data_IF_402148329304
#
_entry.id   IF_402148329304
#
_cell.length_a   1.000
_cell.length_b   1.000
_cell.length_c   1.000
_cell.angle_alpha   90.00
_cell.angle_beta   90.00
_cell.angle_gamma   90.00
#
_symmetry.space_group_name_H-M   'P 1'
#
loop_
_entity.id
_entity.type
_entity.pdbx_description
1 polymer ?
#
# COMPACT_ATOMS: atom_id res chain seq x y z
N UNK A 1 -9.13 55.31 38.37
CA UNK A 1 -9.47 54.72 36.58
C UNK A 1 -7.81 54.17 36.66
N UNK A 2 -8.09 52.93 36.41
CA UNK A 2 -7.20 52.36 36.44
C UNK A 2 -6.78 51.47 34.88
N UNK A 3 -6.22 51.50 33.94
CA UNK A 3 -6.54 50.75 32.68
C UNK A 3 -5.75 49.45 32.93
N UNK A 4 -6.85 48.37 32.85
CA UNK A 4 -5.94 46.93 32.87
C UNK A 4 -5.23 46.82 31.41
N UNK A 5 -4.07 45.90 31.86
CA UNK A 5 -2.68 45.51 30.45
C UNK A 5 -3.97 44.41 29.91
N UNK A 6 -3.88 44.68 28.59
CA UNK A 6 -4.98 43.39 26.92
C UNK A 6 -3.53 42.81 27.14
N UNK A 7 -3.59 41.60 27.40
CA UNK A 7 -3.40 40.43 27.17
C UNK A 7 -3.14 39.73 26.07
N UNK A 8 -2.34 40.28 24.69
CA UNK A 8 -1.72 39.83 24.00
C UNK A 8 -2.01 38.35 24.11
N UNK A 9 -2.57 37.06 23.19
CA UNK A 9 -2.49 35.75 23.05
C UNK A 9 -1.19 35.72 22.46
N UNK A 10 -0.12 34.60 22.91
CA UNK A 10 0.78 34.36 21.88
C UNK A 10 0.24 34.04 20.06
N UNK A 11 1.45 34.29 19.39
CA UNK A 11 1.15 33.82 17.99
C UNK A 11 1.47 32.68 18.19
N UNK A 12 0.00 31.72 17.58
CA UNK A 12 -0.11 30.35 17.28
C UNK A 12 1.49 30.00 16.59
N UNK A 13 2.23 29.30 17.32
CA UNK A 13 3.19 28.56 16.60
C UNK A 13 2.81 28.01 15.50
N UNK A 14 3.47 28.43 14.19
CA UNK A 14 2.80 27.60 12.78
C UNK A 14 3.75 26.61 12.71
N UNK A 15 2.13 25.07 13.39
CA UNK A 15 2.74 23.91 12.93
C UNK A 15 3.76 23.62 11.50
N UNK A 16 4.52 23.20 11.67
CA UNK A 16 5.70 22.99 10.47
C UNK A 16 4.88 22.41 9.44
N UNK A 17 4.60 22.83 8.26
CA UNK A 17 3.41 22.16 7.48
C UNK A 17 3.92 20.06 7.50
N UNK A 18 2.89 19.53 7.48
CA UNK A 18 3.15 18.05 7.69
C UNK A 18 4.01 17.70 6.03
N UNK A 19 5.14 16.89 6.10
CA UNK A 19 5.81 16.59 4.99
C UNK A 19 6.12 15.30 4.33
N UNK A 20 6.08 14.47 3.45
CA UNK A 20 6.85 13.15 3.16
C UNK A 20 7.58 13.36 2.26
N UNK A 21 8.66 12.17 2.29
CA UNK A 21 9.57 12.29 1.43
C UNK A 21 9.05 11.35 0.15
N UNK A 22 9.08 11.48 -0.70
CA UNK A 22 8.40 10.93 -2.04
C UNK A 22 9.87 10.43 -3.04
N UNK A 23 9.84 9.40 -4.07
CA UNK A 23 10.98 8.70 -4.52
C UNK A 23 9.88 9.20 -5.88
N UNK A 24 8.94 9.20 -5.98
CA UNK A 24 8.02 9.67 -7.63
C UNK A 24 6.47 10.06 -7.57
N UNK A 25 6.19 10.66 -8.29
CA UNK A 25 4.44 10.77 -8.55
C UNK A 25 4.42 10.40 -9.96
N UNK A 26 3.38 9.50 -10.39
CA UNK A 26 3.30 9.52 -11.90
C UNK A 26 1.95 9.07 -12.00
N UNK A 27 1.52 8.95 -13.43
CA UNK A 27 -0.03 8.21 -13.77
C UNK A 27 0.69 6.92 -14.57
N UNK A 28 -0.63 5.89 -14.61
CA UNK A 28 0.16 4.54 -15.36
C UNK A 28 -1.34 3.90 -14.66
N UNK A 29 -1.73 2.79 -15.44
CA UNK A 29 -2.25 1.86 -15.23
C UNK A 29 -2.23 1.09 -13.88
N UNK A 30 -3.02 0.81 -12.79
CA UNK A 30 -3.24 0.05 -11.67
C UNK A 30 -3.07 -1.15 -12.21
N UNK A 31 -1.62 -1.71 -11.62
CA UNK A 31 -1.65 -3.65 -12.21
C UNK A 31 -1.96 -4.74 -11.03
N UNK A 32 -2.47 -4.06 -9.91
CA UNK A 32 -2.71 -5.20 -8.73
C UNK A 32 -4.07 -4.15 -8.21
N UNK A 33 -4.55 -5.33 -7.37
CA UNK A 33 -5.70 -5.21 -6.51
C UNK A 33 -7.35 -5.16 -7.09
N UNK A 34 -8.36 -4.77 -7.11
CA UNK A 34 -9.44 -4.47 -7.03
C UNK A 34 -9.61 -3.57 -8.28
N UNK A 35 -9.03 -2.15 -8.06
CA UNK A 35 -8.94 -1.23 -9.11
C UNK A 35 -7.64 -1.62 -9.98
N UNK A 36 -7.31 -3.36 -10.28
CA UNK A 36 -6.37 -3.14 -11.87
C UNK A 36 -7.56 -2.71 -12.63
N UNK A 37 -6.50 -2.39 -14.00
CA UNK A 37 -6.81 -1.85 -15.05
C UNK A 37 -7.53 -0.25 -15.66
N UNK A 38 -7.35 0.70 -13.78
CA UNK A 38 -7.72 1.65 -13.90
C UNK A 38 -6.92 2.69 -14.26
N UNK A 39 -7.35 3.75 -14.65
CA UNK A 39 -6.03 4.54 -14.72
C UNK A 39 -5.67 5.84 -13.33
N UNK A 40 -4.03 5.27 -13.14
CA UNK A 40 -4.09 5.81 -11.50
C UNK A 40 -2.82 6.40 -11.22
N UNK A 41 -2.68 7.53 -10.51
CA UNK A 41 -1.74 8.25 -9.73
C UNK A 41 -1.26 7.24 -8.92
N UNK A 42 -0.12 7.28 -9.31
CA UNK A 42 0.89 6.48 -7.89
C UNK A 42 1.61 7.54 -7.07
N UNK A 43 1.60 7.16 -5.83
CA UNK A 43 2.54 8.05 -4.84
C UNK A 43 3.03 7.37 -4.06
N UNK A 44 4.76 7.15 -4.45
CA UNK A 44 5.59 6.45 -4.10
C UNK A 44 6.78 7.29 -2.96
N UNK A 45 6.29 6.97 -1.94
CA UNK A 45 6.84 7.34 -0.78
C UNK A 45 8.25 6.41 -0.94
N UNK A 46 9.23 7.43 0.00
CA UNK A 46 10.54 6.69 0.18
C UNK A 46 10.82 6.12 1.41
N UNK A 47 11.56 4.60 1.73
CA UNK A 47 11.97 4.17 2.88
C UNK A 47 11.21 2.64 3.15
N UNK A 48 11.46 2.17 3.52
CA UNK A 48 10.75 0.60 3.96
C UNK A 48 11.85 -0.10 4.66
N UNK A 49 11.11 0.06 6.26
CA UNK A 49 11.99 -0.82 7.66
C UNK A 49 12.32 -2.93 7.02
N UNK A 50 11.44 -3.22 5.81
CA UNK A 50 11.67 -4.36 5.14
C UNK A 50 12.15 -4.64 3.94
N UNK A 51 13.36 -5.65 3.62
CA UNK A 51 14.03 -5.84 2.96
C UNK A 51 14.08 -7.59 2.05
N UNK A 52 12.45 -7.36 1.91
CA UNK A 52 12.16 -8.85 0.96
C UNK A 52 12.84 -9.03 -0.58
N UNK A 53 13.54 -10.41 -0.47
CA UNK A 53 14.48 -10.99 -1.38
C UNK A 53 13.51 -10.64 -2.78
N UNK A 54 12.25 -10.39 -3.04
CA UNK A 54 12.00 -10.18 -4.14
C UNK A 54 11.63 -9.12 -4.50
N UNK A 55 11.87 -7.98 -3.58
CA UNK A 55 11.62 -6.50 -3.62
C UNK A 55 11.89 -5.92 -5.23
N UNK A 56 10.80 -5.60 -6.02
CA UNK A 56 10.92 -4.68 -7.12
C UNK A 56 11.19 -3.25 -6.99
N UNK A 57 11.07 -2.83 -6.27
CA UNK A 57 11.03 -1.50 -5.84
C UNK A 57 12.25 -0.95 -4.83
N UNK A 58 13.18 -1.50 -5.01
CA UNK A 58 14.60 -1.20 -4.04
C UNK A 58 14.86 0.21 -4.43
N UNK A 59 15.04 0.58 -4.87
CA UNK A 59 15.26 2.18 -5.53
C UNK A 59 14.55 2.93 -4.56
N UNK A 60 12.98 2.61 -3.90
CA UNK A 60 12.35 3.60 -2.93
C UNK A 60 13.23 3.42 -1.51
N UNK A 61 14.04 2.63 -1.68
CA UNK A 61 15.00 2.71 -0.01
C UNK A 61 15.20 3.78 0.53
N UNK A 62 16.12 4.28 -0.50
CA UNK A 62 16.84 5.38 -0.09
C UNK A 62 16.35 6.87 -1.05
N UNK A 63 17.32 8.06 -1.10
CA UNK A 63 17.00 9.03 -1.71
C UNK A 63 15.46 9.77 -1.60
N UNK A 64 15.16 10.42 -2.58
CA UNK A 64 14.03 11.12 -2.62
C UNK A 64 14.13 12.45 -2.24
N UNK A 65 12.64 13.15 -2.13
CA UNK A 65 12.71 14.34 -2.26
C UNK A 65 11.56 14.60 -1.06
N UNK A 66 12.08 15.95 -0.17
CA UNK A 66 10.92 16.30 1.19
C UNK A 66 9.88 16.47 0.46
N UNK A 67 8.66 16.53 0.16
CA UNK A 67 7.52 17.74 -0.59
C UNK A 67 6.84 17.65 0.93
N UNK A 68 5.78 19.16 1.00
CA UNK A 68 4.57 19.67 1.32
C UNK A 68 4.00 18.90 0.88
N UNK A 69 2.66 18.41 1.82
CA UNK A 69 1.16 17.76 1.31
C UNK A 69 0.66 18.40 0.46
N UNK A 70 0.99 20.10 0.41
CA UNK A 70 0.21 21.02 -1.11
C UNK A 70 1.12 20.25 -2.13
N UNK A 71 2.09 20.21 -2.46
CA UNK A 71 3.18 20.10 -3.46
C UNK A 71 2.53 18.93 -4.02
N UNK A 72 2.28 17.60 -3.12
CA UNK A 72 1.86 16.34 -3.67
C UNK A 72 0.57 16.10 -4.06
N UNK A 73 -0.82 16.99 -3.46
CA UNK A 73 -1.67 17.30 -3.95
C UNK A 73 -2.04 18.12 -5.31
N UNK A 74 -1.39 19.25 -5.24
CA UNK A 74 -0.93 19.53 -6.45
C UNK A 74 -0.71 18.87 -7.60
N UNK A 75 0.40 18.02 -7.51
CA UNK A 75 1.18 17.57 -8.40
C UNK A 75 -0.24 16.46 -8.72
N UNK A 76 -0.85 15.54 -7.61
CA UNK A 76 -1.90 14.20 -7.95
C UNK A 76 -3.22 15.12 -8.41
N UNK A 77 -3.50 16.38 -8.58
CA UNK A 77 -4.54 16.89 -9.20
C UNK A 77 -3.83 17.49 -10.91
N UNK A 78 -3.10 17.41 -11.39
CA UNK A 78 -3.04 17.67 -12.73
C UNK A 78 -2.70 16.86 -13.20
N UNK A 79 -2.86 15.42 -13.02
CA UNK A 79 -3.09 13.80 -13.50
C UNK A 79 -4.52 13.83 -14.21
N UNK A 80 -5.57 14.99 -13.46
CA UNK A 80 -6.97 14.60 -13.82
C UNK A 80 -7.81 13.30 -13.46
N UNK A 81 -7.39 12.44 -12.98
CA UNK A 81 -7.95 11.08 -12.68
C UNK A 81 -8.31 11.01 -10.85
N UNK A 82 -9.58 10.06 -11.10
CA UNK A 82 -10.36 9.81 -9.58
C UNK A 82 -9.24 8.66 -8.95
N UNK A 83 -8.51 7.84 -9.46
CA UNK A 83 -7.84 6.74 -8.98
C UNK A 83 -6.27 7.21 -8.28
N UNK A 84 -6.10 7.10 -7.26
CA UNK A 84 -4.68 7.13 -6.58
C UNK A 84 -4.28 5.48 -5.51
N UNK A 85 -3.13 5.86 -5.87
CA UNK A 85 -2.60 4.73 -5.05
C UNK A 85 -1.09 5.09 -4.26
N UNK A 86 -1.34 4.76 -2.72
CA UNK A 86 -0.56 5.38 -2.09
C UNK A 86 0.22 4.64 -1.90
N UNK A 87 1.69 3.91 -2.25
CA UNK A 87 3.04 2.82 -1.89
C UNK A 87 4.12 3.33 -1.56
N UNK A 88 4.63 2.72 -2.15
CA UNK A 88 6.65 3.00 -1.79
C UNK A 88 7.22 1.90 -1.43
N UNK A 89 8.22 2.30 -0.36
CA UNK A 89 9.04 1.13 0.31
C UNK A 89 7.60 0.60 1.15
N UNK A 90 7.51 1.25 2.60
CA UNK A 90 6.54 1.57 3.45
C UNK A 90 5.63 2.84 3.42
N UNK A 91 4.88 3.02 3.19
CA UNK A 91 3.75 4.08 3.34
C UNK A 91 3.77 4.34 4.87
N UNK A 92 3.15 3.51 5.59
CA UNK A 92 3.11 4.32 6.68
C UNK A 92 4.40 4.24 7.90
N UNK A 93 5.25 4.24 7.42
CA UNK A 93 6.33 4.21 7.82
C UNK A 93 6.96 6.13 8.46
N UNK A 94 6.54 6.48 7.33
CA UNK A 94 6.04 8.14 6.96
C UNK A 94 4.86 8.52 8.45
N UNK A 95 5.20 9.63 9.10
CA UNK A 95 3.76 9.52 9.54
C UNK A 95 2.91 11.16 8.93
N UNK A 96 3.61 11.74 8.37
CA UNK A 96 2.86 12.40 7.34
C UNK A 96 1.99 11.70 6.21
N UNK A 97 2.00 10.24 5.97
CA UNK A 97 1.42 9.11 5.03
C UNK A 97 0.19 9.59 5.27
N UNK A 98 -0.42 9.34 6.58
CA UNK A 98 -1.74 9.30 7.61
C UNK A 98 -2.62 10.34 7.17
N UNK A 99 -2.05 11.63 7.05
CA UNK A 99 -2.27 13.54 6.60
C UNK A 99 -2.49 13.25 5.06
N UNK A 100 -1.42 12.60 4.29
CA UNK A 100 -1.65 12.48 3.02
C UNK A 100 -3.04 11.97 2.13
N UNK A 101 -2.85 10.65 3.04
CA UNK A 101 -4.12 10.13 2.87
C UNK A 101 -5.52 10.34 2.98
N UNK A 102 -5.87 11.17 3.66
CA UNK A 102 -7.26 11.80 4.77
C UNK A 102 -7.20 13.29 3.47
N UNK A 103 -6.29 14.02 3.59
CA UNK A 103 -6.32 15.48 2.19
C UNK A 103 -6.72 14.65 1.04
N UNK A 104 -5.98 13.17 0.12
CA UNK A 104 -6.50 13.17 -0.72
C UNK A 104 -7.80 12.84 -1.08
N UNK A 105 -8.19 11.71 -0.17
CA UNK A 105 -9.96 11.61 -0.07
C UNK A 105 -10.59 12.66 0.33
N UNK A 106 -10.16 14.03 1.14
CA UNK A 106 -10.96 15.02 0.86
C UNK A 106 -10.76 15.66 -0.06
N UNK A 107 -9.97 15.86 -1.02
CA UNK A 107 -10.24 16.16 -2.60
C UNK A 107 -10.79 15.19 -3.45
N UNK A 108 -11.41 14.57 -3.19
CA UNK A 108 -12.69 13.77 -3.91
C UNK A 108 -11.70 12.59 -4.55
N UNK A 109 -10.47 11.99 -4.12
CA UNK A 109 -9.48 10.93 -4.84
C UNK A 109 -10.48 9.54 -4.50
N UNK A 110 -10.89 8.70 -5.29
CA UNK A 110 -10.51 7.43 -4.49
C UNK A 110 -9.62 6.69 -4.53
N UNK A 111 -8.92 6.69 -3.26
CA UNK A 111 -7.75 6.44 -2.13
C UNK A 111 -7.55 4.82 -2.08
N UNK A 112 -6.45 4.16 -3.09
CA UNK A 112 -6.05 3.13 -2.38
C UNK A 112 -4.60 3.17 -1.61
N UNK A 113 -4.15 2.39 -0.08
CA UNK A 113 -3.22 2.20 -0.07
C UNK A 113 -2.37 0.92 0.08
N UNK A 114 -1.41 0.83 -0.38
CA UNK A 114 -0.45 -0.42 -0.40
C UNK A 114 0.60 -0.58 0.80
N UNK A 115 0.48 -1.56 1.52
CA UNK A 115 1.10 -1.44 2.75
C UNK A 115 1.69 -2.63 3.06
N UNK A 116 3.17 -3.17 3.38
CA UNK A 116 3.43 -4.28 3.82
C UNK A 116 3.32 -4.87 5.20
N UNK A 117 1.84 -4.44 5.95
CA UNK A 117 1.45 -5.06 6.97
C UNK A 117 2.26 -5.03 8.24
N UNK A 118 3.31 -3.99 8.62
CA UNK A 118 4.22 -4.61 9.68
C UNK A 118 3.75 -3.36 9.97
N UNK A 119 3.50 -2.55 9.69
CA UNK A 119 2.84 -1.50 10.63
C UNK A 119 1.37 -1.25 10.91
N UNK A 120 0.96 -0.38 12.23
CA UNK A 120 -0.62 -0.24 12.62
C UNK A 120 -0.85 0.71 11.48
N UNK A 121 -2.16 -0.07 11.12
CA UNK A 121 -3.19 0.22 10.01
C UNK A 121 -4.33 0.51 10.80
N UNK A 122 -4.51 0.93 12.24
CA UNK A 122 -5.48 1.57 12.56
C UNK A 122 -5.97 2.82 12.85
N UNK A 123 -5.01 3.53 12.21
CA UNK A 123 -4.82 4.77 12.24
C UNK A 123 -5.37 5.58 10.71
N UNK A 124 -5.61 4.60 9.44
CA UNK A 124 -5.71 4.86 8.74
C UNK A 124 -7.17 5.90 8.18
N UNK A 125 -7.07 6.31 7.42
CA UNK A 125 -8.32 7.30 7.43
C UNK A 125 -9.85 5.81 6.69
N UNK A 126 -10.87 5.55 7.04
CA UNK A 126 -11.96 4.53 7.18
C UNK A 126 -11.92 4.74 5.02
N UNK A 127 -12.33 5.86 4.75
CA UNK A 127 -12.59 6.15 2.96
C UNK A 127 -11.66 5.37 2.54
N UNK A 128 -10.58 4.91 2.94
CA UNK A 128 -8.86 4.50 1.92
C UNK A 128 -9.10 3.30 1.98
N UNK A 129 -9.07 2.58 0.63
CA UNK A 129 -9.03 0.94 0.24
C UNK A 129 -7.40 0.87 0.95
N UNK A 130 -7.80 0.06 2.05
CA UNK A 130 -6.52 -0.81 2.10
C UNK A 130 -5.99 -1.64 1.91
N UNK A 131 -4.57 -2.93 0.99
CA UNK A 131 -4.28 -3.53 0.73
C UNK A 131 -3.34 -4.02 1.24
N UNK A 132 -3.54 -4.68 2.28
CA UNK A 132 -2.11 -5.80 3.09
C UNK A 132 -1.91 -6.33 2.35
N UNK A 133 -0.44 -6.61 2.30
CA UNK A 133 0.76 -7.46 1.57
C UNK A 133 1.40 -8.03 2.77
N UNK A 134 0.43 -9.79 2.89
CA UNK A 134 1.39 -9.97 4.48
C UNK A 134 1.94 -11.07 3.76
N UNK A 135 3.55 -10.82 4.35
CA UNK A 135 5.11 -11.33 3.77
C UNK A 135 4.84 -12.79 4.43
N UNK A 136 4.62 -13.65 3.19
CA UNK A 136 5.81 -14.82 3.34
C UNK A 136 7.09 -15.50 3.64
N UNK A 137 6.92 -16.86 3.77
CA UNK A 137 8.52 -17.15 4.61
C UNK A 137 9.67 -17.26 3.30
N UNK A 138 8.96 -17.12 2.31
CA UNK A 138 10.27 -16.76 0.80
C UNK A 138 10.26 -15.58 0.77
N UNK A 139 9.44 -14.41 1.26
CA UNK A 139 10.21 -12.50 1.40
C UNK A 139 10.93 -13.06 2.51
N UNK A 140 11.95 -13.45 3.40
CA UNK A 140 12.59 -13.55 4.60
C UNK A 140 12.06 -12.33 5.12
N UNK A 141 10.70 -12.03 5.28
CA UNK A 141 10.22 -11.11 6.19
C UNK A 141 8.77 -11.45 7.31
N UNK A 142 8.41 -12.82 7.08
CA UNK A 142 7.63 -12.94 7.44
C UNK A 142 7.35 -12.28 9.21
N UNK A 143 8.44 -12.62 9.99
CA UNK A 143 8.33 -12.56 11.42
C UNK A 143 7.81 -10.97 11.78
N UNK A 144 8.35 -10.07 10.42
CA UNK A 144 7.61 -8.60 10.37
C UNK A 144 6.00 -8.34 10.57
N UNK A 145 5.40 -9.38 9.56
CA UNK A 145 3.85 -9.34 9.80
C UNK A 145 3.31 -8.60 10.91
N UNK A 146 2.41 -7.55 11.46
CA UNK A 146 1.46 -7.83 12.21
C UNK A 146 0.11 -8.30 12.37
N UNK A 147 0.14 -9.28 12.42
CA UNK A 147 -1.41 -10.17 12.10
C UNK A 147 -2.29 -9.91 12.90
N UNK A 148 -2.27 -8.63 13.63
CA UNK A 148 -3.62 -7.95 14.10
C UNK A 148 -4.42 -7.12 13.54
N UNK A 149 -3.54 -6.13 12.19
CA UNK A 149 -3.93 -5.72 11.13
C UNK A 149 -5.14 -6.17 10.80
N UNK A 150 -5.05 -7.93 10.08
CA UNK A 150 -5.51 -8.30 9.19
C UNK A 150 -7.29 -8.53 10.27
N UNK A 151 -7.47 -8.45 11.56
CA UNK A 151 -8.68 -8.22 12.17
C UNK A 151 -9.40 -6.94 11.99
N UNK A 152 -8.67 -5.76 11.49
CA UNK A 152 -9.13 -4.62 11.42
C UNK A 152 -9.39 -4.16 10.11
N UNK A 153 -9.25 -5.44 9.17
CA UNK A 153 -10.11 -5.22 7.25
C UNK A 153 -11.44 -5.32 7.46
N UNK A 154 -12.30 -4.40 6.57
CA UNK A 154 -13.38 -4.82 6.01
C UNK A 154 -13.27 -5.50 4.49
N UNK A 155 -14.91 -5.37 4.55
CA UNK A 155 -15.24 -6.37 3.50
C UNK A 155 -14.54 -5.69 1.95
N UNK A 156 -14.40 -4.51 1.90
CA UNK A 156 -14.16 -4.02 0.07
C UNK A 156 -12.69 -3.75 0.50
N UNK A 157 -12.00 -3.99 1.49
CA UNK A 157 -10.38 -4.27 1.37
C UNK A 157 -9.60 -5.37 1.05
N UNK A 158 -8.48 -5.76 1.10
CA UNK A 158 -7.79 -6.68 0.29
C UNK A 158 -6.54 -7.25 0.94
N UNK A 159 -6.14 -8.47 1.05
CA UNK A 159 -4.82 -8.97 1.86
C UNK A 159 -4.59 -9.49 0.76
N UNK A 160 -3.22 -9.47 0.55
CA UNK A 160 -2.14 -10.09 -0.55
C UNK A 160 -1.09 -11.20 -0.38
N UNK A 161 -1.00 -11.95 -0.86
CA UNK A 161 0.09 -12.90 -0.34
C UNK A 161 1.10 -12.84 -1.77
N UNK A 162 2.13 -12.56 -1.58
CA UNK A 162 3.43 -12.93 -3.19
C UNK A 162 3.73 -14.20 -2.60
N UNK A 163 3.69 -15.40 -3.86
CA UNK A 163 3.95 -16.74 -3.62
C UNK A 163 5.57 -16.76 -4.18
N UNK A 164 6.81 -17.53 -4.04
CA UNK A 164 7.46 -17.51 -4.57
C UNK A 164 8.16 -18.98 -4.13
N UNK A 165 7.13 -19.67 -3.86
CA UNK A 165 7.19 -21.24 -3.97
C UNK A 165 6.08 -21.95 -3.04
N UNK A 166 5.61 -23.07 -3.41
CA UNK A 166 4.72 -24.44 -3.45
C UNK A 166 4.78 -24.40 -1.81
N UNK A 167 5.71 -24.28 -0.81
CA UNK A 167 6.27 -24.02 0.70
C UNK A 167 5.27 -22.98 1.32
N UNK A 168 5.54 -21.41 0.27
CA UNK A 168 4.72 -20.09 0.57
C UNK A 168 3.31 -20.80 0.68
N UNK A 169 2.64 -20.85 -0.72
CA UNK A 169 1.83 -21.53 -1.00
C UNK A 169 0.55 -22.44 0.20
N UNK A 170 0.79 -23.15 0.34
CA UNK A 170 1.36 -23.91 1.84
C UNK A 170 0.65 -23.17 2.98
N UNK A 171 1.66 -22.17 3.10
CA UNK A 171 1.42 -21.73 4.53
C UNK A 171 0.29 -20.48 4.68
N UNK A 172 0.59 -19.75 3.26
CA UNK A 172 -0.81 -18.87 3.15
C UNK A 172 -1.95 -19.53 2.86
N UNK A 173 -1.97 -20.56 2.77
CA UNK A 173 -3.35 -21.43 2.33
C UNK A 173 -3.71 -21.43 3.97
N UNK A 174 -3.06 -21.95 4.71
CA UNK A 174 -2.71 -22.44 6.27
C UNK A 174 -3.28 -21.02 7.31
N UNK A 175 -3.05 -20.30 7.07
CA UNK A 175 -3.21 -18.96 7.50
C UNK A 175 -4.47 -18.47 7.44
N UNK A 176 -4.69 -18.85 5.57
CA UNK A 176 -6.15 -17.82 5.54
C UNK A 176 -7.30 -19.23 5.68
N UNK A 177 -6.89 -20.08 6.32
CA UNK A 177 -7.89 -20.88 6.57
C UNK A 177 -8.05 -20.84 8.48
N UNK A 178 -7.01 -20.87 8.60
CA UNK A 178 -6.94 -20.88 10.40
C UNK A 178 -7.76 -19.25 10.63
N UNK A 179 -7.21 -18.63 9.90
CA UNK A 179 -8.10 -17.09 10.41
C UNK A 179 -8.82 -16.68 9.45
N UNK A 180 -10.16 -17.54 8.64
CA UNK A 180 -10.61 -17.37 8.29
C UNK A 180 -10.86 -16.30 7.32
N UNK A 181 -9.90 -15.53 6.77
CA UNK A 181 -9.56 -14.37 5.90
C UNK A 181 -10.69 -14.26 4.50
N UNK A 182 -10.81 -15.15 4.05
CA UNK A 182 -12.02 -15.50 2.86
C UNK A 182 -13.41 -14.64 3.58
N UNK A 183 -13.86 -15.17 4.67
CA UNK A 183 -15.07 -14.58 5.19
C UNK A 183 -15.35 -13.43 5.36
N UNK A 184 -14.59 -12.41 5.57
CA UNK A 184 -13.87 -11.13 5.64
C UNK A 184 -14.02 -9.88 4.95
N UNK A 185 -12.57 -10.62 3.46
CA UNK A 185 -12.47 -9.48 2.59
C UNK A 185 -11.54 -10.55 1.71
N UNK A 186 -11.52 -9.75 0.36
CA UNK A 186 -10.67 -10.69 -0.71
C UNK A 186 -9.27 -10.85 -0.74
N UNK A 187 -8.80 -12.37 -0.58
CA UNK A 187 -7.80 -12.69 -0.50
C UNK A 187 -6.99 -12.87 -1.79
N UNK A 188 -6.23 -12.27 -2.14
CA UNK A 188 -4.94 -12.50 -3.26
C UNK A 188 -3.56 -13.03 -3.13
N UNK A 189 -3.64 -14.29 -4.22
CA UNK A 189 -2.29 -14.93 -4.35
C UNK A 189 -1.69 -14.46 -5.44
N UNK A 190 -0.59 -13.79 -5.32
CA UNK A 190 0.17 -13.45 -6.28
C UNK A 190 1.09 -13.80 -6.77
N UNK A 191 1.94 -14.81 -7.65
CA UNK A 191 3.03 -15.54 -8.03
C UNK A 191 4.17 -14.16 -7.76
N UNK A 192 5.26 -14.87 -7.46
CA UNK A 192 6.91 -13.82 -7.39
C UNK A 192 6.99 -13.95 -8.71
N UNK A 193 7.36 -12.59 -9.32
CA UNK A 193 7.78 -12.47 -10.93
C UNK A 193 8.95 -13.32 -11.02
N UNK A 194 9.37 -14.09 -11.82
CA UNK A 194 10.49 -14.79 -12.14
C UNK A 194 10.96 -16.37 -10.93
N UNK A 195 9.93 -16.18 -9.85
CA UNK A 195 9.87 -17.42 -9.07
C UNK A 195 9.17 -18.61 -9.53
N UNK A 196 7.74 -17.98 -9.50
CA UNK A 196 6.88 -18.80 -9.61
C UNK A 196 5.90 -18.88 -11.21
N UNK A 197 5.52 -19.63 -11.63
CA UNK A 197 4.78 -19.41 -12.90
C UNK A 197 3.31 -18.98 -12.68
N UNK A 198 2.76 -17.86 -13.15
CA UNK A 198 1.28 -18.07 -13.06
C UNK A 198 0.14 -19.23 -13.17
N UNK A 199 0.62 -19.57 -13.90
CA UNK A 199 -0.23 -21.00 -14.54
C UNK A 199 0.11 -22.24 -13.48
N UNK A 200 1.28 -21.94 -12.80
CA UNK A 200 1.24 -23.26 -11.62
C UNK A 200 0.68 -22.73 -10.35
N UNK A 201 0.59 -21.32 -10.26
CA UNK A 201 -0.01 -21.31 -8.85
C UNK A 201 -1.66 -20.94 -9.06
N UNK A 202 -2.27 -20.66 -10.52
CA UNK A 202 -3.45 -21.15 -11.36
C UNK A 202 -3.80 -22.69 -10.59
N UNK A 203 -2.98 -23.73 -11.12
CA UNK A 203 -3.09 -24.72 -10.96
C UNK A 203 -3.51 -25.52 -9.59
N UNK A 204 -2.73 -24.86 -8.44
CA UNK A 204 -2.42 -24.97 -6.85
C UNK A 204 -4.28 -24.67 -6.43
N UNK A 205 -4.06 -23.27 -6.74
CA UNK A 205 -5.77 -22.72 -6.71
C UNK A 205 -6.72 -23.60 -6.73
N UNK A 206 -6.07 -23.68 -8.07
CA UNK A 206 -7.76 -25.02 -8.75
C UNK A 206 -7.69 -26.07 -7.91
N UNK A 207 -6.81 -26.90 -7.56
CA UNK A 207 -6.28 -28.57 -7.27
C UNK A 207 -7.22 -27.93 -5.57
N UNK A 208 -6.75 -27.26 -4.89
CA UNK A 208 -7.10 -26.98 -3.30
C UNK A 208 -8.78 -26.34 -3.10
N UNK A 209 -9.12 -26.03 -4.41
CA UNK A 209 -10.50 -25.25 -4.34
C UNK A 209 -10.81 -24.11 -3.25
N UNK A 210 -9.40 -23.40 -3.11
CA UNK A 210 -9.50 -22.36 -2.35
C UNK A 210 -10.27 -21.24 -2.55
N UNK A 211 -10.91 -20.93 -1.96
CA UNK A 211 -11.64 -19.50 -2.50
C UNK A 211 -10.85 -18.13 -2.42
N UNK A 212 -9.73 -18.23 -3.04
CA UNK A 212 -8.89 -16.86 -3.09
C UNK A 212 -8.96 -16.37 -4.62
N UNK A 213 -8.63 -15.24 -5.05
CA UNK A 213 -8.29 -14.90 -5.91
C UNK A 213 -6.72 -14.70 -6.70
N UNK A 214 -6.68 -15.58 -7.58
CA UNK A 214 -5.47 -15.33 -8.63
C UNK A 214 -5.23 -13.59 -8.89
N UNK A 215 -4.17 -13.12 -8.58
CA UNK A 215 -3.90 -11.98 -9.64
C UNK A 215 -2.26 -11.94 -10.04
N UNK A 216 -2.45 -11.15 -11.39
CA UNK A 216 -0.65 -11.44 -11.51
C UNK A 216 -0.91 -9.94 -11.42
N UNK A 217 0.72 -9.50 -11.99
CA UNK A 217 0.98 -7.91 -12.33
C UNK A 217 0.85 -7.71 -13.37
N UNK A 218 -0.30 -6.74 -13.37
CA UNK A 218 -0.83 -6.75 -15.07
C UNK A 218 0.19 -5.53 -15.66
N UNK A 219 0.66 -4.70 -14.91
CA UNK A 219 2.04 -4.00 -15.31
C UNK A 219 3.19 -4.51 -16.27
N UNK A 220 3.20 -5.91 -15.08
CA UNK A 220 4.53 -6.38 -15.77
C UNK A 220 4.58 -7.16 -17.04
N UNK A 221 2.92 -7.45 -16.98
CA UNK A 221 2.48 -7.98 -18.49
C UNK A 221 2.03 -7.14 -19.78
N UNK A 222 2.62 -5.41 -19.34
CA UNK A 222 2.43 -4.52 -20.21
C UNK A 222 3.70 -3.68 -20.61
N UNK A 223 4.42 -3.83 -19.53
CA UNK A 223 5.45 -3.17 -19.53
C UNK A 223 6.54 -4.13 -19.49
N UNK A 224 6.88 -4.99 -18.56
CA UNK A 224 8.26 -5.55 -17.84
C UNK A 224 8.29 -4.93 -16.82
N UNK A 225 9.85 -4.52 -16.99
CA UNK A 225 10.32 -4.11 -15.26
C UNK A 225 10.42 -2.86 -15.59
N UNK A 226 9.85 -1.93 -16.27
CA UNK A 226 10.36 -0.71 -16.27
C UNK A 226 9.53 0.03 -15.17
N UNK A 227 10.79 1.01 -14.38
CA UNK A 227 10.03 1.51 -13.03
C UNK A 227 9.33 2.82 -14.00
N UNK A 228 8.48 3.09 -13.01
CA UNK A 228 7.36 4.39 -13.42
C UNK A 228 5.90 3.91 -14.40
N UNK A 229 5.93 2.93 -14.37
CA UNK A 229 4.72 2.31 -15.40
C UNK A 229 3.75 1.03 -14.65
#
# INVERSE_FOLDING_TARGET
MGAAPSSAAPPAEQAAAARVKITEIFLSIQGEADSVGWPTVFVRLTGCPLRCQYCDTQYAFYGGEWLSLDDVLGKVASFQTRHVCVTGGEPLAQKGCFDLLRRLCDAGHRVSLETSGAIDISKVDPRVIRVVDVKTPGSAEEARNKLENLDLLRAEEQIKFVICSRTDFEWSRDLVNAKRLTDRCTVLFSPSYGQVEARDLAQWVLDERLPVRLQIQLHKVLWGDTPGR
#
